data_IF_255303711554
#
_entry.id   IF_255303711554
#
_cell.length_a   1.000
_cell.length_b   1.000
_cell.length_c   1.000
_cell.angle_alpha   90.00
_cell.angle_beta   90.00
_cell.angle_gamma   90.00
#
_symmetry.space_group_name_H-M   'P 1'
#
loop_
_entity.id
_entity.type
_entity.pdbx_description
1 polymer ?
#
# COMPACT_ATOMS: atom_id res chain seq x y z
N UNK A 1 17.59 24.40 12.05
CA UNK A 1 17.88 25.00 10.80
C UNK A 1 16.56 24.49 9.83
N UNK A 2 16.17 24.05 9.45
CA UNK A 2 15.27 23.20 8.52
C UNK A 2 13.83 24.47 7.97
N UNK A 3 13.33 25.42 8.86
CA UNK A 3 12.41 26.34 9.29
C UNK A 3 13.61 27.50 7.88
N UNK A 4 14.71 27.73 7.68
CA UNK A 4 15.37 28.89 6.84
C UNK A 4 14.97 27.99 5.29
N UNK A 5 15.14 26.67 5.32
CA UNK A 5 15.49 26.13 3.91
C UNK A 5 14.19 25.58 3.51
N UNK A 6 12.99 26.30 4.64
CA UNK A 6 11.68 25.52 3.66
C UNK A 6 11.37 25.69 2.57
N UNK A 7 10.56 24.76 1.65
CA UNK A 7 10.58 24.78 0.25
C UNK A 7 9.53 25.87 -0.10
N UNK A 8 8.51 26.54 0.83
CA UNK A 8 7.27 27.23 0.79
C UNK A 8 7.25 28.07 2.10
N UNK A 9 6.81 29.29 2.12
CA UNK A 9 5.96 30.01 3.44
C UNK A 9 4.83 28.74 4.25
N UNK A 10 4.14 28.07 3.51
CA UNK A 10 3.20 27.30 4.82
C UNK A 10 4.29 26.09 5.36
N UNK A 11 4.92 25.33 4.89
CA UNK A 11 6.12 24.70 5.67
C UNK A 11 6.66 24.90 6.11
N UNK A 12 7.35 26.39 6.18
CA UNK A 12 7.86 27.38 7.13
C UNK A 12 7.12 27.67 8.40
N UNK A 13 5.95 27.94 8.16
CA UNK A 13 5.39 28.33 9.38
C UNK A 13 4.91 27.48 10.17
N UNK A 14 4.57 26.19 9.44
CA UNK A 14 4.36 24.80 10.42
C UNK A 14 5.43 24.30 11.26
N UNK A 15 6.62 24.25 10.72
CA UNK A 15 7.92 24.37 11.29
C UNK A 15 8.20 25.20 12.19
N UNK A 16 7.23 26.42 11.99
CA UNK A 16 7.62 27.51 13.34
C UNK A 16 6.69 27.00 14.55
N UNK A 17 5.61 26.67 14.19
CA UNK A 17 4.76 26.22 15.05
C UNK A 17 5.33 24.62 16.19
N UNK A 18 5.66 24.04 15.11
CA UNK A 18 6.18 22.90 15.81
C UNK A 18 7.31 22.93 16.76
N UNK A 19 8.54 23.88 16.17
CA UNK A 19 9.43 24.70 16.95
C UNK A 19 8.79 25.16 18.31
N UNK A 20 7.35 25.74 18.59
CA UNK A 20 7.41 26.60 19.53
C UNK A 20 6.50 25.30 20.46
N UNK A 21 6.25 24.33 19.76
CA UNK A 21 4.99 23.55 20.83
C UNK A 21 6.65 22.96 21.74
N UNK A 22 7.30 22.15 20.62
CA UNK A 22 8.86 21.74 21.04
C UNK A 22 9.34 22.65 22.74
N UNK A 23 9.32 23.81 22.86
CA UNK A 23 9.48 24.87 23.71
C UNK A 23 9.03 25.11 24.65
N UNK A 24 7.41 25.29 24.53
CA UNK A 24 6.42 25.32 26.03
C UNK A 24 5.87 23.98 26.12
N UNK A 25 5.49 23.40 25.40
CA UNK A 25 4.75 21.89 25.60
C UNK A 25 3.21 22.06 25.61
N UNK A 26 3.03 23.23 24.31
CA UNK A 26 1.43 23.98 24.93
C UNK A 26 0.71 22.79 24.09
N UNK A 27 -0.74 22.35 24.53
CA UNK A 27 -1.16 21.23 23.54
C UNK A 27 -2.09 22.19 22.50
N UNK A 28 -2.47 23.45 22.71
CA UNK A 28 -3.48 24.61 21.48
C UNK A 28 -2.19 24.49 20.34
N UNK A 29 -0.67 25.11 20.53
CA UNK A 29 0.12 25.10 19.89
C UNK A 29 0.12 23.83 18.66
N UNK A 30 0.44 22.99 19.84
CA UNK A 30 0.32 21.40 18.89
C UNK A 30 -0.77 21.60 17.37
N UNK A 31 -1.95 21.75 18.19
CA UNK A 31 -3.73 21.42 17.70
C UNK A 31 -2.81 22.33 15.73
N UNK A 32 -2.82 24.05 16.66
CA UNK A 32 -2.29 25.14 15.41
C UNK A 32 -1.40 24.60 14.38
N UNK A 33 0.05 23.63 14.82
CA UNK A 33 0.80 23.04 14.20
C UNK A 33 -0.01 21.91 13.20
N UNK A 34 -0.93 21.18 13.62
CA UNK A 34 -1.61 20.31 12.98
C UNK A 34 -2.01 20.78 11.95
N UNK A 35 -3.38 21.84 12.57
CA UNK A 35 -4.15 22.55 10.97
C UNK A 35 -3.09 22.92 9.97
N UNK A 36 -1.48 23.59 10.23
CA UNK A 36 -1.11 23.90 9.43
C UNK A 36 -0.39 23.30 8.65
N UNK A 37 0.00 22.15 9.14
CA UNK A 37 0.71 20.98 8.70
C UNK A 37 -0.25 20.24 7.91
N UNK A 38 -1.33 20.17 7.47
CA UNK A 38 -2.71 19.87 7.28
C UNK A 38 -2.60 20.31 5.70
N UNK A 39 -2.74 21.91 6.02
CA UNK A 39 -3.17 22.71 5.07
C UNK A 39 -1.46 22.77 3.59
N UNK A 40 -0.41 22.49 4.44
CA UNK A 40 0.61 22.71 3.74
C UNK A 40 1.00 21.90 2.76
N UNK A 41 0.38 21.63 1.60
CA UNK A 41 0.68 20.25 0.43
C UNK A 41 1.58 20.57 -0.51
N UNK A 42 1.92 21.97 -0.93
CA UNK A 42 2.96 22.35 -2.13
C UNK A 42 4.32 21.95 -1.08
N UNK A 43 5.21 21.16 -2.04
CA UNK A 43 6.16 21.25 -2.04
C UNK A 43 6.44 19.71 -2.26
N UNK A 44 7.84 18.80 -2.07
CA UNK A 44 8.35 17.66 -2.63
C UNK A 44 9.04 16.79 -1.04
N UNK A 45 8.74 17.98 -0.12
CA UNK A 45 9.25 17.25 1.00
C UNK A 45 8.32 17.45 2.44
N UNK A 46 8.24 16.52 2.64
CA UNK A 46 7.34 16.59 4.01
C UNK A 46 7.67 15.55 4.97
N UNK A 47 7.36 15.73 6.49
CA UNK A 47 7.80 15.16 7.41
C UNK A 47 6.65 14.61 8.70
N UNK A 48 6.68 13.93 9.39
CA UNK A 48 6.01 13.76 10.66
C UNK A 48 7.20 14.11 11.56
N UNK A 49 7.13 14.68 12.90
CA UNK A 49 8.22 15.00 13.47
C UNK A 49 7.77 15.20 14.96
N UNK A 50 6.86 14.39 15.92
CA UNK A 50 6.40 14.34 17.05
C UNK A 50 6.03 13.35 17.84
N UNK A 51 5.74 13.28 19.15
CA UNK A 51 4.38 12.45 19.74
C UNK A 51 3.13 12.08 19.44
N UNK A 52 3.33 11.33 18.63
CA UNK A 52 2.35 11.15 17.37
C UNK A 52 1.27 9.84 17.77
N UNK A 53 1.16 8.81 18.29
CA UNK A 53 0.57 7.81 18.34
C UNK A 53 0.81 6.95 19.25
N UNK A 54 -0.52 6.51 20.05
CA UNK A 54 -0.72 6.35 21.12
C UNK A 54 -1.00 4.48 21.88
N UNK A 55 -0.64 4.32 20.51
CA UNK A 55 -0.66 2.57 20.90
C UNK A 55 0.17 2.31 22.33
N UNK A 56 1.02 2.60 22.52
CA UNK A 56 2.02 2.18 23.41
C UNK A 56 1.74 2.89 24.92
N UNK A 57 0.97 3.48 25.20
CA UNK A 57 0.01 3.96 26.26
C UNK A 57 -1.17 3.25 26.41
N UNK A 58 -1.40 2.17 27.57
CA UNK A 58 -2.50 1.15 28.10
C UNK A 58 -3.49 2.74 28.14
N UNK A 59 -3.57 3.75 28.80
CA UNK A 59 -4.79 4.28 28.18
C UNK A 59 -5.15 5.21 27.72
N UNK A 60 -3.92 4.74 26.14
CA UNK A 60 -4.16 5.53 24.54
C UNK A 60 -3.98 7.22 24.88
N UNK A 61 -3.48 7.84 26.12
CA UNK A 61 -3.48 9.18 25.98
C UNK A 61 -2.18 10.41 25.71
N UNK A 62 -0.75 9.06 25.70
CA UNK A 62 0.80 9.67 25.53
C UNK A 62 0.86 9.00 24.00
N UNK A 63 1.23 9.83 22.93
CA UNK A 63 1.58 9.68 21.92
C UNK A 63 3.47 9.27 22.45
N UNK A 64 3.86 8.22 21.57
CA UNK A 64 5.36 7.81 21.24
C UNK A 64 5.91 9.25 20.57
N UNK A 65 7.11 9.27 21.05
CA UNK A 65 8.10 10.19 19.43
C UNK A 65 8.38 9.30 18.42
N UNK A 66 7.80 9.93 17.08
CA UNK A 66 8.11 9.20 16.01
C UNK A 66 8.86 10.69 14.75
N UNK A 67 9.74 9.78 13.85
CA UNK A 67 9.88 10.61 13.21
C UNK A 67 10.00 10.18 11.63
N UNK A 68 9.55 10.54 10.67
CA UNK A 68 9.56 9.85 9.41
C UNK A 68 9.62 11.41 7.94
N UNK A 69 10.90 11.19 8.04
CA UNK A 69 10.96 12.42 6.30
C UNK A 69 10.69 11.91 5.47
N UNK A 70 10.08 12.23 4.34
CA UNK A 70 9.26 11.30 3.43
C UNK A 70 9.63 12.46 2.04
N UNK A 71 10.02 12.07 1.01
CA UNK A 71 10.46 13.16 -0.70
C UNK A 71 9.06 12.17 -1.20
N UNK A 72 8.27 13.40 -2.19
CA UNK A 72 7.58 12.60 -3.29
C UNK A 72 8.15 11.71 -3.97
N UNK A 73 7.69 10.74 -4.34
CA UNK A 73 8.00 9.67 -5.24
C UNK A 73 7.54 10.11 -6.81
N UNK A 74 8.89 10.93 -7.39
CA UNK A 74 8.40 11.61 -8.46
C UNK A 74 8.07 10.61 -9.89
N UNK A 75 8.24 9.48 -9.96
CA UNK A 75 8.20 8.46 -10.75
C UNK A 75 6.64 8.16 -10.38
N UNK A 76 6.34 7.75 -9.19
CA UNK A 76 5.04 7.58 -9.07
C UNK A 76 4.20 9.01 -8.99
N UNK A 77 4.66 9.73 -8.82
CA UNK A 77 3.53 10.79 -9.06
C UNK A 77 3.17 11.06 -10.34
N UNK A 78 4.18 11.01 -11.30
CA UNK A 78 4.05 11.10 -12.81
C UNK A 78 3.08 9.88 -13.23
N UNK A 79 3.22 8.69 -13.21
CA UNK A 79 2.11 7.67 -13.17
C UNK A 79 0.90 8.15 -12.96
N UNK A 80 0.67 8.34 -11.13
CA UNK A 80 -0.62 8.52 -10.73
C UNK A 80 -1.09 9.85 -11.44
N UNK A 81 -0.18 10.87 -11.61
CA UNK A 81 -1.00 12.21 -12.50
C UNK A 81 -1.61 11.72 -13.83
N UNK A 82 -0.39 10.73 -14.85
CA UNK A 82 -1.49 10.18 -16.28
C UNK A 82 -2.71 9.54 -15.74
N UNK A 83 -2.69 8.65 -14.83
CA UNK A 83 -3.74 8.09 -14.60
C UNK A 83 -4.98 9.09 -14.13
N UNK A 84 -4.75 9.62 -13.47
CA UNK A 84 -5.73 10.84 -12.87
C UNK A 84 -6.49 11.96 -14.18
N UNK A 85 -5.82 12.26 -14.91
CA UNK A 85 -5.75 13.32 -16.26
C UNK A 85 -6.58 12.13 -16.70
N UNK A 86 -6.66 11.08 -17.03
CA UNK A 86 -7.35 9.76 -17.69
C UNK A 86 -8.51 9.34 -16.59
N UNK A 87 -8.89 9.74 -15.85
CA UNK A 87 -10.00 9.15 -14.95
C UNK A 87 -11.17 8.77 -15.67
N UNK A 88 -11.88 9.68 -16.24
CA UNK A 88 -13.02 9.50 -16.86
C UNK A 88 -13.13 8.22 -18.26
N UNK A 89 -11.47 8.38 -18.75
CA UNK A 89 -11.74 7.15 -19.68
C UNK A 89 -11.90 5.38 -19.09
N UNK A 90 -11.17 5.90 -17.91
CA UNK A 90 -11.36 4.67 -16.98
C UNK A 90 -12.73 4.65 -16.64
N UNK A 91 -13.45 5.36 -16.00
CA UNK A 91 -14.95 4.76 -15.57
C UNK A 91 -15.44 4.79 -17.33
N UNK A 92 -15.52 5.53 -17.58
CA UNK A 92 -16.48 5.21 -19.49
C UNK A 92 -16.29 3.88 -19.55
N UNK A 93 -14.88 3.49 -19.64
CA UNK A 93 -14.46 1.97 -20.26
C UNK A 93 -14.26 0.91 -19.32
N UNK A 94 -15.01 0.91 -18.09
CA UNK A 94 -15.43 0.12 -17.40
C UNK A 94 -16.25 -0.79 -17.06
N UNK A 95 -16.23 -2.21 -16.69
CA UNK A 95 -17.10 -3.49 -16.84
C UNK A 95 -18.91 -2.78 -16.20
N UNK A 96 -18.53 -1.88 -15.20
CA UNK A 96 -19.76 -1.39 -14.17
C UNK A 96 -21.06 -1.26 -15.09
N UNK A 97 -21.70 -1.55 -14.44
CA UNK A 97 -23.30 -1.02 -14.93
C UNK A 97 -23.53 0.14 -15.33
N UNK A 98 -24.21 0.81 -16.42
CA UNK A 98 -23.86 2.27 -16.72
C UNK A 98 -24.75 3.24 -15.32
N UNK A 99 -25.66 2.58 -14.63
CA UNK A 99 -26.00 3.14 -13.77
C UNK A 99 -25.08 3.52 -12.35
N UNK A 100 -24.52 2.58 -12.67
CA UNK A 100 -23.39 2.93 -11.02
C UNK A 100 -22.38 3.67 -11.61
N UNK A 101 -22.22 3.92 -13.33
CA UNK A 101 -20.57 4.86 -13.58
C UNK A 101 -21.25 6.30 -13.03
N UNK A 102 -20.22 7.13 -12.96
CA UNK A 102 -20.01 8.41 -12.77
C UNK A 102 -20.22 9.20 -14.05
N UNK A 103 -20.72 10.54 -14.15
CA UNK A 103 -20.91 11.40 -15.41
C UNK A 103 -19.59 12.16 -15.14
N UNK A 104 -19.14 12.41 -14.05
CA UNK A 104 -18.12 12.94 -14.06
C UNK A 104 -17.15 12.69 -12.73
N UNK A 105 -15.61 12.16 -13.04
CA UNK A 105 -15.09 10.79 -12.24
C UNK A 105 -13.68 12.76 -11.93
N UNK A 106 -13.48 12.96 -11.06
CA UNK A 106 -11.99 14.01 -10.54
C UNK A 106 -11.27 12.33 -10.01
N UNK A 107 -10.18 12.11 -10.31
CA UNK A 107 -8.94 11.38 -9.53
C UNK A 107 -8.86 12.10 -8.52
N UNK A 108 -8.50 10.70 -7.65
CA UNK A 108 -8.53 11.19 -6.71
C UNK A 108 -6.71 11.60 -6.00
N UNK A 109 -6.04 12.41 -5.60
CA UNK A 109 -4.82 12.63 -5.01
C UNK A 109 -4.29 11.91 -4.13
N UNK A 110 -3.35 10.88 -4.74
CA UNK A 110 -2.83 10.18 -3.71
C UNK A 110 -1.76 10.33 -3.75
N UNK A 111 -0.64 9.95 -2.68
CA UNK A 111 0.93 10.66 -2.12
C UNK A 111 1.41 9.43 -2.15
N UNK A 112 2.25 9.13 -2.90
CA UNK A 112 3.40 8.00 -2.49
C UNK A 112 4.48 8.63 -2.24
N UNK A 113 5.47 8.40 -1.23
CA UNK A 113 6.41 8.99 -0.84
C UNK A 113 7.78 7.87 -0.74
N UNK A 114 9.00 8.29 -0.82
CA UNK A 114 9.80 7.59 -0.52
C UNK A 114 10.33 8.29 1.00
N UNK A 115 10.88 7.29 1.93
CA UNK A 115 11.24 7.80 3.34
C UNK A 115 12.70 7.96 3.22
N UNK A 116 13.30 8.99 3.89
CA UNK A 116 15.06 9.06 3.42
C UNK A 116 15.37 8.91 4.84
N UNK A 117 14.45 9.12 5.98
CA UNK A 117 14.84 8.65 7.67
C UNK A 117 13.66 8.47 8.58
N UNK A 118 13.64 7.76 9.47
CA UNK A 118 13.21 7.33 10.22
C UNK A 118 13.89 7.00 11.55
N UNK A 119 12.94 7.87 13.05
CA UNK A 119 13.42 7.34 14.26
C UNK A 119 12.83 7.50 15.12
N UNK A 120 12.48 7.07 16.09
CA UNK A 120 11.17 6.75 17.25
C UNK A 120 10.61 5.73 16.70
N UNK A 121 9.21 5.99 17.05
CA UNK A 121 8.94 4.44 16.87
C UNK A 121 8.34 4.23 15.33
N UNK A 122 8.53 5.08 14.63
CA UNK A 122 8.33 4.38 13.50
C UNK A 122 10.27 3.76 13.01
N UNK A 123 11.14 3.31 13.67
CA UNK A 123 12.52 2.73 13.11
C UNK A 123 12.95 1.83 14.39
N UNK A 124 13.42 0.99 13.88
CA UNK A 124 13.46 -0.08 12.69
C UNK A 124 12.45 -0.16 12.22
N UNK A 125 11.41 -0.91 13.37
CA UNK A 125 10.06 -1.15 12.49
C UNK A 125 9.35 -0.12 12.24
N UNK A 126 8.67 0.10 10.90
CA UNK A 126 8.35 1.30 10.59
C UNK A 126 6.66 0.89 9.92
N UNK A 127 5.55 1.28 9.70
CA UNK A 127 4.17 1.60 9.28
C UNK A 127 4.58 1.43 7.58
N UNK A 128 3.84 0.58 6.85
CA UNK A 128 3.78 0.89 5.24
C UNK A 128 3.46 2.42 4.82
N UNK A 129 1.98 2.87 5.50
CA UNK A 129 1.71 3.85 5.07
C UNK A 129 1.01 5.04 6.49
N UNK A 130 0.54 6.23 6.38
CA UNK A 130 0.39 6.89 7.67
C UNK A 130 -0.63 7.92 7.18
N UNK A 131 -1.54 8.11 8.18
CA UNK A 131 -2.72 9.05 7.84
C UNK A 131 -3.26 9.84 8.79
N UNK A 132 -2.43 11.12 9.21
CA UNK A 132 -2.34 12.21 10.08
C UNK A 132 -3.26 13.59 9.98
N UNK A 133 -3.99 14.39 10.94
CA UNK A 133 -3.37 14.28 12.41
C UNK A 133 -4.48 13.09 12.71
N UNK A 134 -4.12 13.13 14.11
CA UNK A 134 -5.43 11.77 14.92
C UNK A 134 -6.61 13.17 15.48
N UNK A 135 -6.17 14.17 15.34
CA UNK A 135 -7.29 14.81 16.09
C UNK A 135 -8.28 15.35 14.85
N UNK A 136 -9.68 14.27 15.59
CA UNK A 136 -10.44 13.99 14.82
C UNK A 136 -11.72 15.60 14.27
N UNK A 137 -11.68 16.54 15.29
CA UNK A 137 -11.94 17.98 14.74
C UNK A 137 -11.04 18.39 13.51
N UNK A 138 -9.76 18.03 14.05
CA UNK A 138 -8.64 18.74 12.42
C UNK A 138 -9.42 18.05 11.34
N UNK A 139 -8.89 16.67 11.57
CA UNK A 139 -9.72 15.54 10.18
C UNK A 139 -11.10 16.16 9.41
N UNK A 140 -11.75 16.98 10.24
CA UNK A 140 -13.28 17.11 9.80
C UNK A 140 -13.74 18.38 9.27
N UNK A 141 -12.93 19.30 9.48
CA UNK A 141 -12.67 20.59 9.41
C UNK A 141 -11.68 21.20 8.54
N UNK A 142 -10.41 20.73 8.42
CA UNK A 142 -9.49 21.03 7.49
C UNK A 142 -9.01 19.83 6.72
N UNK A 143 -9.10 18.52 7.07
CA UNK A 143 -8.44 17.31 5.85
C UNK A 143 -7.47 16.44 7.03
N UNK A 144 -7.31 15.41 6.52
CA UNK A 144 -5.90 14.48 6.83
C UNK A 144 -4.58 14.62 5.45
N UNK A 145 -3.82 14.04 5.75
CA UNK A 145 -2.66 13.34 4.62
C UNK A 145 -2.64 11.82 4.78
N UNK A 146 -2.85 11.53 3.97
CA UNK A 146 -2.80 9.87 3.81
C UNK A 146 -1.60 9.65 2.88
N UNK A 147 -0.71 9.14 3.21
CA UNK A 147 0.53 8.39 2.60
C UNK A 147 0.89 7.55 2.25
N UNK A 148 1.10 6.60 1.35
CA UNK A 148 2.15 5.30 1.40
C UNK A 148 3.75 5.62 1.40
N UNK A 149 4.48 4.65 2.13
CA UNK A 149 5.55 4.82 2.42
C UNK A 149 6.10 3.83 1.31
N UNK A 150 6.61 4.70 -0.39
CA UNK A 150 6.89 3.15 -1.53
C UNK A 150 7.83 2.57 -1.05
N UNK A 151 9.05 3.12 -0.50
CA UNK A 151 10.01 2.50 -0.83
C UNK A 151 10.06 1.90 0.24
N UNK A 152 9.46 1.91 1.66
CA UNK A 152 9.33 0.23 2.50
C UNK A 152 8.45 -0.37 2.37
N UNK A 153 7.19 -0.43 1.46
CA UNK A 153 6.43 -1.28 1.02
C UNK A 153 7.47 -1.87 -0.32
N UNK A 154 8.02 -1.34 -0.93
CA UNK A 154 8.90 -2.28 -1.88
C UNK A 154 9.97 -3.03 -1.32
N UNK A 155 10.44 -2.51 -0.62
CA UNK A 155 11.77 -3.10 0.50
C UNK A 155 10.54 -4.48 1.10
N UNK A 156 10.35 -4.66 1.38
CA UNK A 156 9.49 -5.22 2.59
C UNK A 156 8.69 -6.78 1.29
N UNK A 157 8.30 -6.39 -0.23
CA UNK A 157 7.88 -6.82 -1.35
C UNK A 157 9.81 -7.81 -1.46
N UNK A 158 10.01 -7.32 -1.50
CA UNK A 158 11.82 -7.49 -1.99
C UNK A 158 12.32 -7.62 -0.60
N UNK A 159 12.17 -7.75 0.20
CA UNK A 159 12.76 -8.95 1.28
C UNK A 159 12.87 -9.95 1.20
N UNK A 160 11.87 -10.84 0.91
CA UNK A 160 12.05 -11.85 0.26
C UNK A 160 13.43 -12.38 -0.34
N UNK A 161 14.21 -13.64 0.10
CA UNK A 161 15.06 -14.09 -0.64
C UNK A 161 14.52 -14.35 -2.06
N UNK A 162 15.33 -14.08 -3.11
CA UNK A 162 15.43 -14.23 -4.70
C UNK A 162 14.34 -16.18 -4.60
N UNK A 163 15.16 -16.97 -3.34
CA UNK A 163 14.85 -17.86 -3.05
C UNK A 163 13.07 -18.27 -2.24
N UNK A 164 12.44 -17.47 -1.81
CA UNK A 164 11.41 -17.89 -1.74
C UNK A 164 10.46 -17.86 -3.04
N UNK A 165 10.73 -16.21 -4.11
CA UNK A 165 9.83 -16.86 -5.25
C UNK A 165 10.06 -18.14 -5.95
N UNK A 166 11.17 -18.21 -6.18
CA UNK A 166 11.66 -19.53 -6.41
C UNK A 166 11.01 -20.56 -6.26
N UNK A 167 10.60 -20.48 -4.93
CA UNK A 167 9.79 -21.46 -4.44
C UNK A 167 8.45 -21.79 -4.97
N UNK A 168 8.18 -20.90 -4.97
CA UNK A 168 6.14 -20.62 -4.95
C UNK A 168 5.69 -20.09 -6.30
N UNK A 169 6.82 -19.99 -7.13
CA UNK A 169 6.35 -19.60 -8.62
C UNK A 169 5.98 -20.88 -8.87
N UNK A 170 5.50 -21.01 -10.25
CA UNK A 170 4.76 -22.20 -11.09
C UNK A 170 6.00 -22.56 -11.97
N UNK A 171 6.18 -22.02 -12.35
CA UNK A 171 8.08 -21.90 -13.57
C UNK A 171 8.83 -20.99 -13.52
N UNK A 172 9.57 -21.29 -14.48
CA UNK A 172 10.89 -19.88 -15.06
C UNK A 172 10.60 -19.02 -15.93
N UNK A 173 9.22 -18.86 -16.36
CA UNK A 173 8.38 -17.82 -17.04
C UNK A 173 7.97 -17.01 -16.18
N UNK A 174 7.28 -17.46 -15.00
CA UNK A 174 6.78 -16.44 -13.80
C UNK A 174 7.80 -15.90 -13.07
N UNK A 175 9.10 -16.86 -12.99
CA UNK A 175 10.46 -16.44 -12.33
C UNK A 175 10.83 -14.85 -13.25
N UNK A 176 11.38 -15.23 -14.46
CA UNK A 176 11.78 -13.90 -15.18
C UNK A 176 10.88 -12.94 -14.92
N UNK A 177 9.63 -13.05 -15.38
CA UNK A 177 9.02 -11.92 -15.38
C UNK A 177 8.43 -11.09 -14.45
N UNK A 178 8.42 -12.13 -13.28
CA UNK A 178 8.55 -10.92 -12.06
C UNK A 178 9.67 -10.25 -11.30
N UNK A 179 11.00 -10.98 -11.65
CA UNK A 179 12.17 -10.29 -11.65
C UNK A 179 12.21 -9.31 -12.50
N UNK A 180 11.91 -9.26 -13.79
CA UNK A 180 12.04 -8.25 -14.74
C UNK A 180 10.45 -6.54 -14.58
N UNK A 181 9.75 -7.58 -14.42
CA UNK A 181 8.27 -6.60 -14.24
C UNK A 181 8.07 -6.22 -12.74
N UNK A 182 8.10 -6.70 -11.63
CA UNK A 182 7.19 -7.35 -11.04
C UNK A 182 6.91 -6.00 -9.87
N UNK A 183 8.47 -5.76 -10.27
CA UNK A 183 8.29 -4.11 -8.83
C UNK A 183 6.98 -2.67 -9.98
N UNK A 184 7.17 -2.66 -10.97
CA UNK A 184 6.78 -1.76 -11.98
C UNK A 184 5.16 -2.48 -11.99
N UNK A 185 4.54 -3.29 -12.19
CA UNK A 185 3.53 -4.15 -11.64
C UNK A 185 2.90 -3.70 -10.75
N UNK A 186 3.50 -3.73 -9.29
CA UNK A 186 2.98 -3.60 -8.15
C UNK A 186 2.44 -2.04 -8.06
N UNK A 187 3.57 -1.48 -8.63
CA UNK A 187 3.61 -0.12 -8.41
C UNK A 187 2.29 0.41 -9.34
N UNK A 188 2.33 0.17 -10.68
CA UNK A 188 1.27 0.49 -11.01
C UNK A 188 -0.55 -0.21 -10.99
N UNK A 189 -0.62 -1.32 -10.02
CA UNK A 189 -1.60 -1.80 -9.67
C UNK A 189 -1.74 -0.70 -8.39
N UNK A 190 -1.46 -0.62 -7.07
CA UNK A 190 -1.05 0.32 -6.28
C UNK A 190 -1.50 2.02 -6.79
N UNK A 191 -1.23 2.17 -8.43
CA UNK A 191 -1.57 3.31 -8.48
C UNK A 191 -3.02 3.51 -9.06
N UNK A 192 -3.37 2.49 -9.78
CA UNK A 192 -4.82 2.09 -10.02
C UNK A 192 -5.46 2.09 -9.13
N UNK A 193 -5.18 1.36 -8.13
CA UNK A 193 -6.36 0.70 -7.02
C UNK A 193 -6.95 1.93 -6.50
N UNK A 194 -5.84 3.02 -6.19
CA UNK A 194 -5.36 4.34 -5.26
C UNK A 194 -6.16 5.26 -6.07
N UNK A 195 -5.54 5.50 -7.28
CA UNK A 195 -6.62 7.33 -8.01
C UNK A 195 -7.86 6.38 -8.78
N UNK A 196 -8.02 5.15 -9.26
CA UNK A 196 -9.18 4.84 -9.89
C UNK A 196 -9.77 4.26 -9.66
N UNK A 197 -9.73 2.90 -8.95
CA UNK A 197 -10.13 2.26 -7.89
C UNK A 197 -11.30 2.58 -6.53
N UNK A 198 -10.73 3.78 -6.11
CA UNK A 198 -11.77 4.16 -4.64
C UNK A 198 -12.00 5.50 -5.52
N UNK A 199 -11.79 6.35 -6.85
CA UNK A 199 -12.71 7.42 -7.45
C UNK A 199 -13.53 6.63 -8.00
N UNK A 200 -13.71 5.31 -8.63
CA UNK A 200 -14.47 4.60 -9.53
C UNK A 200 -15.96 4.42 -9.16
N UNK A 201 -16.98 4.37 -10.15
CA UNK A 201 -18.37 4.39 -9.30
C UNK A 201 -19.18 5.10 -8.04
N UNK A 202 -20.97 4.86 -8.35
CA UNK A 202 -21.44 5.86 -7.63
C UNK A 202 -22.35 4.75 -6.90
N UNK A 203 -23.04 5.12 -5.71
CA UNK A 203 -24.08 4.35 -5.02
C UNK A 203 -25.34 5.07 -5.58
N UNK A 204 -26.51 4.09 -5.51
CA UNK A 204 -27.98 4.61 -5.75
C UNK A 204 -28.39 5.90 -5.08
N UNK A 205 -29.35 6.44 -5.74
CA UNK A 205 -29.97 7.07 -4.78
C UNK A 205 -31.01 6.51 -3.98
N UNK A 206 -30.56 7.37 -2.59
CA UNK A 206 -31.76 6.70 -1.49
C UNK A 206 -30.58 5.24 -1.10
N UNK A 207 -29.83 4.97 -1.29
CA UNK A 207 -28.78 3.92 -0.47
C UNK A 207 -27.51 4.71 0.11
N UNK A 208 -27.58 4.39 1.72
CA UNK A 208 -26.84 4.89 2.30
C UNK A 208 -25.40 4.50 2.55
N UNK A 209 -24.46 5.15 2.99
CA UNK A 209 -23.37 4.87 2.64
C UNK A 209 -22.51 3.31 2.74
N UNK A 210 -21.28 2.89 2.41
CA UNK A 210 -20.59 1.59 2.41
C UNK A 210 -20.68 0.95 3.68
N UNK A 211 -20.64 1.45 5.01
CA UNK A 211 -20.13 1.11 6.15
C UNK A 211 -21.57 1.26 6.78
N UNK A 212 -22.04 1.60 6.30
CA UNK A 212 -23.50 1.34 6.88
C UNK A 212 -24.84 0.48 6.35
N UNK A 213 -24.33 0.42 5.58
CA UNK A 213 -25.18 -0.43 4.52
C UNK A 213 -24.50 -2.20 4.55
N UNK A 214 -22.92 -2.40 4.52
CA UNK A 214 -22.45 -3.90 4.43
C UNK A 214 -21.99 -3.79 5.96
N UNK A 215 -21.95 -3.07 6.80
CA UNK A 215 -21.48 -2.96 8.04
C UNK A 215 -20.06 -3.61 7.94
N UNK A 216 -19.54 -4.79 8.70
CA UNK A 216 -18.19 -5.22 8.69
C UNK A 216 -17.86 -5.87 7.43
N UNK A 217 -18.38 -6.21 6.09
CA UNK A 217 -17.61 -6.60 5.40
C UNK A 217 -17.61 -5.13 4.39
N UNK A 218 -17.75 -3.63 4.92
CA UNK A 218 -17.18 -2.97 4.11
C UNK A 218 -16.09 -2.39 3.97
N UNK A 219 -15.37 -2.95 4.58
CA UNK A 219 -13.68 -2.28 4.29
C UNK A 219 -13.25 -3.45 3.29
N UNK A 220 -13.35 -4.72 3.17
CA UNK A 220 -12.74 -5.70 2.58
C UNK A 220 -13.54 -5.98 1.11
N UNK A 221 -14.92 -5.61 1.25
CA UNK A 221 -15.32 -5.38 -0.14
C UNK A 221 -15.00 -3.88 -1.18
N UNK A 222 -14.56 -2.75 -0.20
CA UNK A 222 -14.09 -1.81 -1.19
C UNK A 222 -12.89 -1.60 -1.43
N UNK A 223 -11.91 -2.49 -0.61
CA UNK A 223 -10.26 -3.18 -1.45
C UNK A 223 -10.27 -3.95 -2.44
N UNK A 224 -10.87 -4.84 -2.07
CA UNK A 224 -11.23 -6.24 -3.60
C UNK A 224 -11.68 -5.01 -4.71
N UNK A 225 -12.80 -4.13 -4.58
CA UNK A 225 -13.26 -3.61 -5.65
C UNK A 225 -12.37 -2.48 -6.65
N UNK A 226 -11.56 -1.96 -5.80
CA UNK A 226 -10.41 -1.58 -5.68
C UNK A 226 -9.32 -2.07 -6.54
N UNK A 227 -8.90 -3.29 -5.89
CA UNK A 227 -8.23 -4.10 -6.46
C UNK A 227 -8.75 -4.56 -7.89
N UNK A 228 -9.86 -5.05 -8.18
CA UNK A 228 -10.35 -5.77 -9.12
C UNK A 228 -10.04 -4.45 -10.23
N UNK A 229 -10.30 -3.38 -10.14
CA UNK A 229 -10.11 -2.13 -11.02
C UNK A 229 -8.45 -2.09 -11.43
N UNK A 230 -7.90 -2.32 -10.34
CA UNK A 230 -6.51 -2.55 -10.72
C UNK A 230 -6.08 -3.65 -11.59
N UNK A 231 -6.66 -4.76 -10.57
CA UNK A 231 -5.97 -6.02 -12.17
C UNK A 231 -6.95 -5.70 -13.08
N UNK A 232 -8.34 -4.97 -13.45
CA UNK A 232 -8.87 -5.23 -14.94
C UNK A 232 -8.06 -4.31 -15.89
N UNK A 233 -7.39 -3.43 -15.26
CA UNK A 233 -6.92 -2.11 -15.92
C UNK A 233 -4.99 -2.51 -16.40
N UNK A 234 -4.79 -2.86 -15.38
CA UNK A 234 -3.07 -4.05 -15.57
C UNK A 234 -2.89 -4.51 -16.66
N UNK A 235 -4.32 -5.19 -17.20
CA UNK A 235 -4.13 -6.47 -18.40
C UNK A 235 -4.64 -5.29 -19.49
N UNK A 236 -4.02 -4.26 -19.64
CA UNK A 236 -4.73 -3.44 -20.99
C UNK A 236 -4.09 -2.72 -21.47
N UNK A 237 -4.50 -2.52 -22.90
CA UNK A 237 -3.46 -1.73 -23.99
C UNK A 237 -3.21 0.07 -23.82
N UNK A 238 -4.44 0.44 -23.12
CA UNK A 238 -4.26 1.62 -22.81
C UNK A 238 -3.17 1.80 -21.62
N UNK A 239 -2.79 1.43 -20.96
CA UNK A 239 -1.33 1.37 -20.31
C UNK A 239 -0.19 2.07 -20.84
N UNK A 240 -0.30 0.98 -22.33
CA UNK A 240 1.02 1.21 -22.79
C UNK A 240 0.44 2.25 -23.97
N UNK A 241 -0.69 2.83 -24.59
CA UNK A 241 -0.96 4.01 -25.25
C UNK A 241 -0.56 5.33 -24.60
N UNK A 242 -1.03 5.26 -23.22
CA UNK A 242 -0.47 6.56 -22.47
C UNK A 242 0.85 6.51 -21.81
N UNK A 243 2.08 5.83 -22.37
CA UNK A 243 3.23 5.56 -21.86
C UNK A 243 3.31 5.31 -20.75
N UNK A 244 2.84 4.44 -19.71
CA UNK A 244 3.10 4.08 -18.26
C UNK A 244 3.98 2.87 -18.63
N UNK A 245 3.65 2.32 -19.27
CA UNK A 245 4.76 0.82 -19.55
C UNK A 245 4.82 0.26 -21.19
N UNK A 246 6.17 -0.17 -21.62
CA UNK A 246 6.67 -0.22 -22.54
C UNK A 246 5.95 -1.61 -23.18
N UNK A 247 5.40 -2.59 -22.44
CA UNK A 247 4.85 -3.82 -22.47
C UNK A 247 3.81 -4.34 -21.69
N UNK A 248 2.56 -3.66 -21.85
CA UNK A 248 1.39 -4.18 -21.18
C UNK A 248 0.90 -5.69 -21.25
N UNK A 249 1.16 -6.06 -21.58
CA UNK A 249 0.81 -7.43 -21.84
C UNK A 249 2.02 -8.74 -20.66
N UNK A 250 3.15 -8.17 -20.33
CA UNK A 250 4.05 -8.69 -19.59
C UNK A 250 3.54 -8.49 -18.51
N UNK A 251 3.44 -7.02 -18.10
CA UNK A 251 3.54 -6.20 -16.99
C UNK A 251 1.62 -6.97 -16.24
N UNK A 252 0.92 -7.02 -17.37
CA UNK A 252 -0.61 -7.75 -16.85
C UNK A 252 -0.01 -9.12 -16.34
N UNK A 253 0.26 -9.75 -16.96
CA UNK A 253 0.59 -11.08 -16.36
C UNK A 253 1.40 -11.31 -15.46
N UNK A 254 2.71 -10.75 -14.94
CA UNK A 254 3.29 -10.54 -13.96
C UNK A 254 2.75 -10.37 -12.54
N UNK A 255 1.86 -9.24 -12.75
CA UNK A 255 0.66 -8.78 -11.70
C UNK A 255 -0.71 -9.97 -11.81
N UNK A 256 -0.77 -10.76 -12.98
CA UNK A 256 -1.76 -11.70 -12.47
C UNK A 256 -1.39 -12.81 -11.70
N UNK A 257 -0.32 -13.61 -11.78
CA UNK A 257 0.15 -14.24 -11.39
C UNK A 257 0.70 -13.96 -9.93
N UNK A 258 1.60 -12.78 -9.80
CA UNK A 258 1.80 -12.52 -8.45
C UNK A 258 0.87 -12.74 -7.47
N UNK A 259 -0.85 -11.91 -7.73
CA UNK A 259 -2.11 -11.59 -7.57
C UNK A 259 -2.53 -13.34 -7.14
N UNK A 260 -2.67 -14.17 -8.17
CA UNK A 260 -3.30 -15.30 -8.00
C UNK A 260 -2.36 -16.23 -6.70
N UNK A 261 -0.86 -16.19 -7.41
CA UNK A 261 -0.38 -16.95 -6.12
C UNK A 261 -0.02 -16.26 -4.79
N UNK A 262 -0.63 -14.86 -4.49
CA UNK A 262 -0.13 -14.76 -3.10
C UNK A 262 -1.94 -14.77 -2.64
N UNK A 263 -3.02 -14.26 -3.26
CA UNK A 263 -4.28 -14.50 -2.73
C UNK A 263 -4.67 -16.35 -2.43
N UNK A 264 -4.16 -17.06 -3.33
CA UNK A 264 -4.45 -18.81 -2.83
C UNK A 264 -3.67 -19.09 -2.49
N UNK A 265 -2.26 -19.03 -2.13
CA UNK A 265 -0.87 -19.54 -1.54
C UNK A 265 -0.01 -18.93 -0.61
N UNK A 266 0.36 -17.68 -0.71
CA UNK A 266 2.11 -17.44 -0.20
C UNK A 266 1.83 -16.40 1.00
N UNK A 267 -0.14 -15.42 1.15
CA UNK A 267 -0.68 -15.03 2.01
C UNK A 267 -0.69 -15.58 3.05
N UNK A 268 -0.91 -17.17 3.49
CA UNK A 268 -1.31 -17.93 4.31
C UNK A 268 -0.01 -17.95 5.15
N UNK A 269 1.36 -18.22 4.35
CA UNK A 269 2.84 -17.67 5.35
C UNK A 269 2.40 -16.93 6.64
N UNK A 270 1.55 -15.97 6.59
CA UNK A 270 1.29 -14.96 8.03
C UNK A 270 0.37 -15.61 8.71
N UNK A 271 -0.39 -16.68 8.67
CA UNK A 271 -1.20 -17.36 9.56
C UNK A 271 -0.94 -18.44 10.73
N UNK A 272 -1.10 -18.98 11.58
CA UNK A 272 -1.08 -20.26 12.21
C UNK A 272 -1.55 -21.14 11.86
N UNK A 273 -1.05 -22.39 11.41
CA UNK A 273 -1.84 -23.38 10.51
C UNK A 273 -3.17 -23.84 12.04
N UNK A 274 -4.28 -23.79 11.02
CA UNK A 274 -5.93 -23.77 11.58
C UNK A 274 -6.59 -22.70 11.97
N UNK A 275 -5.61 -21.53 11.54
CA UNK A 275 -6.24 -20.19 11.70
C UNK A 275 -7.32 -19.76 10.22
N UNK A 276 -7.96 -18.85 10.05
CA UNK A 276 -8.43 -18.39 8.91
C UNK A 276 -8.40 -17.10 8.68
N UNK A 277 -8.85 -15.96 7.63
CA UNK A 277 -8.27 -14.64 7.05
C UNK A 277 -9.44 -13.85 8.22
N UNK A 278 -8.53 -13.14 8.68
CA UNK A 278 -9.22 -12.10 9.83
C UNK A 278 -9.22 -10.62 9.32
N UNK A 279 -7.39 -10.37 8.15
CA UNK A 279 -7.69 -9.03 8.13
C UNK A 279 -8.55 -8.71 6.65
N UNK A 280 -8.82 -7.45 6.57
CA UNK A 280 -9.79 -7.30 5.58
C UNK A 280 -9.05 -7.08 4.33
N UNK A 281 -7.63 -6.73 3.58
CA UNK A 281 -7.42 -6.56 2.75
C UNK A 281 -6.47 -8.55 2.55
N UNK A 282 -6.29 -8.84 3.44
CA UNK A 282 -5.87 -10.11 2.94
C UNK A 282 -6.82 -11.37 2.56
N UNK A 283 -8.43 -11.14 3.31
CA UNK A 283 -9.85 -11.11 2.63
C UNK A 283 -9.91 -10.92 1.34
N UNK A 284 -9.60 -9.94 1.00
CA UNK A 284 -10.18 -9.71 -0.39
C UNK A 284 -9.44 -10.33 -1.25
N UNK A 285 -7.88 -10.38 -1.16
CA UNK A 285 -7.22 -10.85 -2.53
C UNK A 285 -7.29 -12.65 -2.00
N UNK A 286 -7.78 -13.36 -1.30
CA UNK A 286 -8.61 -14.45 -1.32
C UNK A 286 -9.47 -14.76 -1.95
N UNK A 287 -10.74 -13.77 -1.55
CA UNK A 287 -11.94 -13.81 -2.23
C UNK A 287 -11.93 -13.64 -3.77
N UNK A 288 -11.36 -12.45 -4.14
CA UNK A 288 -10.87 -12.37 -6.02
C UNK A 288 -10.09 -13.35 -6.47
N UNK A 289 -9.17 -14.29 -5.60
CA UNK A 289 -8.70 -15.30 -6.60
C UNK A 289 -9.07 -16.35 -6.53
N UNK A 290 -10.11 -16.98 -5.72
CA UNK A 290 -10.93 -18.32 -5.33
C UNK A 290 -11.89 -17.91 -6.09
N UNK A 291 -12.52 -16.78 -6.28
CA UNK A 291 -13.84 -16.45 -6.97
C UNK A 291 -13.33 -16.89 -8.41
N UNK A 292 -12.22 -16.20 -9.23
CA UNK A 292 -11.58 -16.80 -10.37
C UNK A 292 -11.26 -17.94 -10.38
N UNK A 293 -10.66 -18.74 -9.60
CA UNK A 293 -10.32 -20.19 -9.43
C UNK A 293 -11.52 -20.88 -9.70
N UNK A 294 -13.18 -20.54 -8.72
CA UNK A 294 -14.29 -21.53 -9.29
C UNK A 294 -14.56 -21.03 -10.50
N UNK A 295 -15.11 -19.44 -10.55
CA UNK A 295 -15.56 -19.63 -12.02
C UNK A 295 -14.80 -19.80 -13.36
N UNK A 296 -13.53 -19.38 -12.99
CA UNK A 296 -12.79 -20.23 -14.31
C UNK A 296 -12.36 -21.77 -14.53
N UNK A 297 -12.66 -22.59 -13.76
CA UNK A 297 -12.46 -24.17 -13.09
C UNK A 297 -12.90 -24.73 -14.62
N UNK A 298 -14.30 -24.48 -15.10
CA UNK A 298 -14.91 -25.29 -16.36
C UNK A 298 -13.94 -24.76 -17.56
N UNK A 299 -13.56 -23.97 -17.70
CA UNK A 299 -12.56 -23.56 -18.69
C UNK A 299 -10.73 -23.76 -18.58
N UNK A 300 -10.65 -24.01 -17.45
CA UNK A 300 -8.86 -24.65 -16.81
C UNK A 300 -8.50 -23.13 -16.93
N UNK A 301 -9.01 -22.27 -16.19
CA UNK A 301 -8.87 -20.90 -16.72
C UNK A 301 -7.15 -20.39 -15.68
N UNK A 302 -7.31 -20.77 -14.52
CA UNK A 302 -6.22 -20.84 -13.05
C UNK A 302 -6.34 -22.74 -12.96
N UNK A 303 -5.70 -23.31 -13.02
CA UNK A 303 -4.51 -24.56 -12.52
C UNK A 303 -4.12 -24.52 -11.35
N UNK A 304 -4.46 -25.66 -10.74
CA UNK A 304 -3.29 -25.72 -9.01
C UNK A 304 -2.76 -27.35 -9.81
N UNK A 305 -1.42 -26.82 -9.57
CA UNK A 305 -0.40 -28.01 -9.67
C UNK A 305 0.14 -28.12 -9.14
N UNK A 306 -0.10 -29.90 -8.78
CA UNK A 306 1.21 -30.35 -7.57
C UNK A 306 2.11 -31.23 -8.30
N UNK A 307 3.59 -30.91 -7.57
CA UNK A 307 4.81 -31.02 -8.62
C UNK A 307 4.99 -31.81 -7.47
N UNK A 308 6.10 -32.90 -7.12
CA UNK A 308 6.64 -33.46 -5.65
C UNK A 308 6.25 -33.05 -4.66
N UNK A 309 4.84 -33.58 -4.35
CA UNK A 309 4.34 -33.06 -3.10
C UNK A 309 3.68 -31.02 -2.49
N UNK A 310 4.74 -30.38 -3.47
CA UNK A 310 3.83 -28.74 -3.67
C UNK A 310 3.50 -28.72 -4.60
N UNK A 311 2.42 -27.73 -3.87
CA UNK A 311 1.12 -26.97 -4.47
C UNK A 311 1.77 -25.73 -5.26
N UNK A 312 1.45 -25.27 -6.90
CA UNK A 312 2.28 -24.29 -7.46
C UNK A 312 0.24 -23.89 -7.90
N UNK A 313 0.47 -22.86 -8.59
CA UNK A 313 -0.86 -21.95 -9.20
C UNK A 313 -0.31 -21.68 -10.55
N UNK A 314 -0.98 -22.17 -12.33
CA UNK A 314 -0.90 -21.59 -12.85
C UNK A 314 -2.05 -21.16 -13.46
N UNK A 315 -1.58 -19.88 -14.69
CA UNK A 315 -2.35 -19.36 -15.07
C UNK A 315 -2.51 -19.80 -17.07
N UNK A 316 -3.37 -19.97 -17.11
CA UNK A 316 -3.77 -20.85 -18.14
C UNK A 316 -4.18 -19.63 -19.31
N UNK A 317 -5.10 -19.20 -19.18
CA UNK A 317 -5.93 -17.88 -20.35
C UNK A 317 -5.64 -16.69 -19.39
N UNK A 318 -5.00 -15.68 -19.53
CA UNK A 318 -4.76 -14.27 -18.89
C UNK A 318 -6.52 -13.72 -19.80
N UNK A 319 -6.76 -13.83 -20.73
CA UNK A 319 -7.97 -12.99 -21.52
C UNK A 319 -9.17 -13.63 -20.48
N UNK A 320 -9.73 -15.03 -20.52
CA UNK A 320 -10.89 -14.93 -19.84
C UNK A 320 -10.29 -14.54 -18.37
N UNK A 321 -9.34 -14.86 -17.49
CA UNK A 321 -9.09 -14.25 -15.93
C UNK A 321 -9.60 -12.94 -16.07
N UNK A 322 -9.23 -11.91 -17.07
CA UNK A 322 -9.35 -10.28 -17.44
C UNK A 322 -10.63 -10.14 -17.01
N UNK A 323 -11.60 -10.98 -18.18
CA UNK A 323 -12.97 -10.84 -17.83
C UNK A 323 -13.50 -11.69 -16.95
N UNK A 324 -13.57 -12.29 -16.27
CA UNK A 324 -13.71 -13.22 -14.98
C UNK A 324 -13.87 -11.73 -13.84
N UNK A 325 -12.08 -10.71 -13.98
CA UNK A 325 -11.87 -10.04 -13.38
C UNK A 325 -12.68 -9.08 -13.54
N UNK A 326 -13.33 -8.75 -14.67
CA UNK A 326 -14.55 -7.83 -14.85
C UNK A 326 -15.72 -8.04 -14.37
N UNK A 327 -16.01 -9.26 -14.51
CA UNK A 327 -17.18 -9.52 -14.32
C UNK A 327 -17.85 -9.54 -12.70
N UNK A 328 -16.61 -10.00 -11.84
CA UNK A 328 -16.59 -10.32 -10.20
C UNK A 328 -16.26 -7.96 -9.91
N UNK A 329 -15.72 -7.68 -10.65
CA UNK A 329 -15.67 -6.08 -10.45
C UNK A 329 -17.03 -5.20 -10.84
N UNK A 330 -17.87 -5.75 -12.14
CA UNK A 330 -18.75 -5.57 -12.17
C UNK A 330 -20.12 -5.67 -10.95
N UNK A 331 -19.71 -7.42 -10.64
CA UNK A 331 -20.95 -7.33 -9.17
C UNK A 331 -20.68 -6.96 -7.91
N UNK A 332 -19.20 -6.62 -7.62
CA UNK A 332 -18.68 -5.94 -6.36
C UNK A 332 -19.27 -4.89 -6.62
N UNK A 333 -19.27 -3.96 -7.55
CA UNK A 333 -19.56 -2.53 -7.77
C UNK A 333 -20.83 -2.55 -7.46
N UNK A 334 -21.87 -3.25 -8.14
CA UNK A 334 -23.43 -3.62 -8.00
C UNK A 334 -23.67 -3.58 -6.54
N UNK A 335 -23.24 -4.64 -5.82
CA UNK A 335 -23.46 -4.57 -4.11
C UNK A 335 -22.97 -3.28 -3.54
N UNK A 336 -22.21 -2.83 -3.67
CA UNK A 336 -21.77 -1.43 -3.19
C UNK A 336 -22.68 -1.07 -3.22
N UNK A 337 -23.09 -0.38 -4.67
CA UNK A 337 -24.04 0.68 -4.93
C UNK A 337 -25.68 0.58 -4.65
N UNK A 338 -25.78 -0.80 -4.78
CA UNK A 338 -27.30 -1.34 -3.84
C UNK A 338 -27.24 -1.51 -2.35
N UNK A 339 -26.83 -1.18 -1.73
CA UNK A 339 -26.18 -1.89 -0.42
C UNK A 339 -26.97 -2.70 -0.18
N UNK A 340 -26.07 -4.71 -0.69
CA UNK A 340 -26.39 -5.90 -0.88
C UNK A 340 -25.66 -6.20 0.49
N UNK A 341 -26.25 -6.12 1.36
CA UNK A 341 -25.62 -6.75 3.02
C UNK A 341 -25.54 -8.54 2.63
N UNK A 342 -26.94 -9.00 1.47
CA UNK A 342 -26.43 -10.74 1.33
C UNK A 342 -25.52 -11.47 0.93
N UNK A 343 -25.24 -10.25 -0.53
CA UNK A 343 -24.37 -10.94 -1.48
C UNK A 343 -22.72 -10.51 -1.12
N UNK A 344 -22.50 -9.61 -0.45
CA UNK A 344 -21.54 -9.37 0.32
C UNK A 344 -21.30 -9.99 1.34
N UNK A 345 -21.85 -10.57 2.08
CA UNK A 345 -21.54 -11.67 2.90
C UNK A 345 -21.65 -13.19 2.41
N UNK A 346 -22.05 -13.28 1.25
CA UNK A 346 -22.55 -14.85 0.02
C UNK A 346 -20.55 -14.81 0.07
N UNK A 347 -20.19 -13.59 -0.76
CA UNK A 347 -19.29 -13.52 -1.25
C UNK A 347 -17.86 -13.61 -0.39
N UNK A 348 -17.61 -12.91 1.15
CA UNK A 348 -16.44 -13.20 2.17
C UNK A 348 -16.60 -13.84 2.54
N UNK A 349 -17.77 -14.81 2.84
CA UNK A 349 -17.91 -15.87 3.83
C UNK A 349 -17.38 -17.17 3.02
N UNK A 350 -17.72 -16.87 1.54
CA UNK A 350 -18.09 -18.36 0.78
C UNK A 350 -16.27 -18.03 0.04
N UNK A 351 -15.77 -17.48 -0.24
CA UNK A 351 -14.25 -16.92 -0.82
C UNK A 351 -12.88 -16.14 0.23
N UNK A 352 -13.67 -15.43 0.78
CA UNK A 352 -12.42 -14.88 1.72
C UNK A 352 -11.96 -15.43 2.94
N UNK A 353 -12.79 -15.99 3.90
CA UNK A 353 -12.94 -16.53 5.20
C UNK A 353 -11.73 -17.79 5.63
N UNK A 354 -12.66 -18.48 4.56
CA UNK A 354 -11.88 -20.29 4.95
C UNK A 354 -10.70 -20.44 4.24
N UNK A 355 -9.82 -21.08 5.27
CA UNK A 355 -8.56 -21.50 4.44
C UNK A 355 -8.30 -22.86 4.20
N UNK A 356 -8.26 -23.54 2.78
CA UNK A 356 -7.62 -24.36 2.53
C UNK A 356 -6.80 -24.95 3.13
N UNK A 357 -6.63 -25.76 4.71
CA UNK A 357 -5.79 -26.49 5.22
C UNK A 357 -4.35 -27.16 5.24
N UNK A 358 -4.91 -27.66 3.51
CA UNK A 358 -3.79 -28.90 3.14
C UNK A 358 -2.94 -27.64 2.36
N UNK A 359 -3.93 -26.54 2.08
CA UNK A 359 -2.47 -25.96 1.09
C UNK A 359 -1.62 -24.68 2.16
N UNK A 360 -2.40 -24.36 2.97
CA UNK A 360 -1.60 -23.91 4.21
C UNK A 360 -0.91 -24.37 4.78
N UNK A 361 -0.82 -25.94 5.51
CA UNK A 361 0.03 -26.91 5.89
C UNK A 361 1.63 -26.71 4.78
N UNK A 362 1.23 -27.15 3.62
CA UNK A 362 2.03 -27.12 2.21
C UNK A 362 3.04 -25.74 2.07
N UNK A 363 2.24 -24.78 2.48
CA UNK A 363 2.62 -23.68 2.29
C UNK A 363 3.97 -22.72 3.83
N UNK A 364 3.50 -23.56 4.73
CA UNK A 364 4.23 -23.39 5.98
C UNK A 364 5.49 -24.62 6.07
N UNK A 365 5.32 -25.79 5.56
CA UNK A 365 6.55 -26.85 5.56
C UNK A 365 7.46 -25.85 4.53
N UNK A 366 6.66 -25.50 3.06
CA UNK A 366 7.50 -25.08 2.18
C UNK A 366 8.67 -23.91 2.44
N UNK A 367 7.64 -23.34 3.52
CA UNK A 367 8.45 -21.97 4.14
C UNK A 367 9.12 -21.69 5.19
N UNK A 368 9.51 -22.93 6.08
CA UNK A 368 10.52 -23.23 6.99
C UNK A 368 12.18 -23.38 6.64
N UNK A 369 12.10 -23.40 5.41
CA UNK A 369 13.49 -23.02 5.02
C UNK A 369 14.07 -21.83 4.96
N UNK A 370 12.84 -21.00 4.70
CA UNK A 370 13.64 -19.60 5.12
C UNK A 370 13.33 -18.74 6.17
N UNK A 371 14.89 -18.64 6.80
CA UNK A 371 14.72 -18.39 8.14
C UNK A 371 13.97 -16.53 8.16
N UNK A 372 13.33 -16.06 7.25
CA UNK A 372 12.76 -14.82 7.51
C UNK A 372 12.28 -14.61 9.13
N UNK A 373 13.04 -13.97 10.08
CA UNK A 373 11.63 -13.57 10.72
C UNK A 373 10.63 -13.51 10.66
N UNK A 374 9.26 -13.00 11.45
CA UNK A 374 7.77 -13.08 11.27
C UNK A 374 8.13 -11.19 11.51
N UNK A 375 8.77 -10.60 11.61
CA UNK A 375 9.32 -9.01 12.06
C UNK A 375 10.25 -8.70 10.96
N UNK A 376 9.70 -7.60 10.48
CA UNK A 376 10.93 -6.75 9.60
C UNK A 376 11.21 -5.61 10.23
N UNK A 377 12.58 -5.20 9.76
CA UNK A 377 13.26 -3.61 10.23
C UNK A 377 13.84 -3.43 9.04
N UNK A 378 14.00 -2.36 9.26
CA UNK A 378 15.06 -1.44 8.07
C UNK A 378 16.23 -0.18 8.65
N UNK A 379 16.67 -0.17 8.20
CA UNK A 379 18.41 0.02 8.55
C UNK A 379 18.05 1.64 7.65
N UNK A 380 17.92 2.48 8.11
CA UNK A 380 18.09 3.84 7.60
C UNK A 380 19.66 3.92 6.50
N UNK A 381 19.61 5.17 5.53
CA UNK A 381 20.57 5.47 4.73
C UNK A 381 21.30 6.62 5.59
N UNK A 382 22.41 6.68 5.09
CA UNK A 382 22.98 8.10 5.93
C UNK A 382 23.45 9.14 4.82
N UNK A 383 22.63 10.23 5.13
CA UNK A 383 22.71 11.40 4.17
C UNK A 383 24.43 12.36 4.14
N UNK A 384 25.31 12.30 3.71
CA UNK A 384 26.06 13.16 4.00
C UNK A 384 26.35 14.05 3.07
N UNK A 385 26.29 15.33 3.94
CA UNK A 385 26.23 16.83 2.58
C UNK A 385 27.67 16.89 2.25
N UNK A 386 27.79 17.28 0.93
CA UNK A 386 29.61 18.00 0.38
C UNK A 386 29.13 19.27 0.46
N UNK A 387 29.96 20.45 1.01
CA UNK A 387 30.24 21.62 0.56
C UNK A 387 31.04 22.15 -0.04
N UNK A 388 30.97 23.37 -0.36
CA UNK A 388 31.73 24.29 -1.19
C UNK A 388 33.20 24.86 0.06
N UNK A 389 33.68 25.91 -0.04
CA UNK A 389 34.55 26.39 0.62
C UNK A 389 34.06 27.38 1.22
N UNK A 390 32.83 28.00 0.70
CA UNK A 390 31.94 28.85 1.88
C UNK A 390 31.03 28.35 3.24
N UNK A 391 31.38 27.04 2.99
CA UNK A 391 30.21 26.08 3.69
C UNK A 391 28.64 26.32 3.18
N UNK A 392 28.67 26.08 1.76
CA UNK A 392 27.37 25.92 1.16
C UNK A 392 27.08 24.20 0.47
N UNK A 393 26.30 23.75 1.06
CA UNK A 393 25.88 22.05 0.26
C UNK A 393 25.63 22.53 -0.82
N UNK A 394 26.21 21.62 -1.70
CA UNK A 394 26.57 21.64 -3.16
C UNK A 394 26.04 20.39 -3.90
N UNK A 395 26.03 19.50 -2.84
CA UNK A 395 25.40 17.72 -2.76
C UNK A 395 24.94 17.30 -1.89
N UNK A 396 24.44 16.37 -1.58
CA UNK A 396 24.30 15.03 -0.25
C UNK A 396 24.36 13.69 -1.00
N UNK A 397 25.18 12.82 -0.56
CA UNK A 397 25.38 11.77 -0.73
C UNK A 397 24.85 10.73 -0.07
N UNK A 398 24.32 10.05 -0.56
CA UNK A 398 23.45 8.68 0.10
C UNK A 398 24.06 7.59 0.22
N UNK A 399 24.52 7.32 1.41
CA UNK A 399 25.57 6.09 2.12
C UNK A 399 24.50 5.13 2.84
N UNK A 400 25.08 3.90 3.02
CA UNK A 400 24.07 2.76 3.41
C UNK A 400 24.81 2.14 4.55
N UNK A 401 24.29 2.01 6.01
CA UNK A 401 25.52 1.49 7.30
C UNK A 401 25.77 -0.18 6.45
N UNK A 402 26.95 -0.17 7.11
CA UNK A 402 27.37 -1.95 6.19
C UNK A 402 26.84 -2.96 7.24
N UNK A 403 26.47 -2.87 8.93
CA UNK A 403 25.19 -3.37 9.57
C UNK A 403 24.10 -2.95 10.45
N UNK A 404 22.97 -3.43 11.01
CA UNK A 404 22.19 -2.05 11.66
C UNK A 404 22.96 -2.55 13.19
N UNK A 405 23.87 -3.57 13.34
CA UNK A 405 24.46 -2.95 14.68
C UNK A 405 25.39 -1.82 14.19
N UNK A 406 26.31 -1.57 13.11
CA UNK A 406 27.08 -0.80 12.92
C UNK A 406 26.26 0.96 12.70
N UNK A 407 25.05 0.73 12.54
CA UNK A 407 24.00 1.94 12.58
C UNK A 407 23.41 2.18 14.19
N UNK A 408 23.10 1.20 14.92
CA UNK A 408 22.38 1.25 16.33
C UNK A 408 24.19 1.89 16.95
N UNK A 409 25.12 1.26 16.82
CA UNK A 409 26.35 2.10 17.55
C UNK A 409 26.93 3.28 16.92
N UNK A 410 26.60 4.06 15.99
CA UNK A 410 26.76 5.07 15.41
C UNK A 410 25.56 5.95 16.02
N UNK A 411 24.36 5.48 16.00
CA UNK A 411 23.41 6.17 16.81
C UNK A 411 23.72 6.93 18.18
N UNK A 412 23.94 5.39 18.85
CA UNK A 412 24.40 5.34 20.09
C UNK A 412 25.43 6.50 20.78
N UNK A 413 26.08 6.52 19.87
CA UNK A 413 27.58 7.46 20.15
C UNK A 413 27.55 8.87 19.66
N UNK A 414 26.44 9.11 18.49
CA UNK A 414 26.63 10.16 17.88
C UNK A 414 25.25 11.41 18.05
N UNK A 415 24.19 10.90 18.65
CA UNK A 415 22.56 10.56 18.75
C UNK A 415 21.92 10.28 19.84
N UNK A 416 22.80 10.15 20.90
CA UNK A 416 22.27 10.07 21.93
C UNK A 416 22.07 11.09 23.00
N UNK A 417 21.78 11.83 23.05
CA UNK A 417 21.69 13.21 23.81
C UNK A 417 21.21 13.05 25.21
N UNK A 418 20.60 12.36 25.87
CA UNK A 418 19.32 12.29 27.16
C UNK A 418 20.65 12.01 27.77
N UNK A 419 19.85 12.24 29.52
CA UNK A 419 20.90 11.38 30.40
C UNK A 419 20.49 10.24 30.68
N UNK A 420 21.12 9.56 31.10
CA UNK A 420 20.68 7.68 31.73
C UNK A 420 19.31 7.79 32.73
N UNK A 421 19.13 8.84 33.27
CA UNK A 421 18.24 9.09 34.15
C UNK A 421 17.44 10.89 33.64
N UNK A 422 15.97 10.30 33.47
CA UNK A 422 15.05 11.63 32.76
C UNK A 422 14.26 12.01 33.84
#
# INVERSE_FOLDING_TARGET
MAKGVAENEAQGHALGLLIEYYKTGDLQTWDDYNVAWTGATAGNIDYINSFIEVYNDPLGYRGSYESIIQINDFDMSQKMKVLSDNAQWFEDNSPLMAEHKKENVVGVTYKVVNVAGEAGDASPSTPIGVNLPNANWIRASVGSKSVSLGNIVNASNNAGTTGRLKEFVHDEEELLLEEEYGQLADKLHTALHEVIGHASGKLNPGVGETKETLKNYASTLEEGRADLVGLYYLYNPKLQELGLVTDWEKIGKTAYDGYIRNGLMTQLIRLNLGDNVEEAHMRNRQWVSAWAFEKGKADNVIEKVTRDGKTYFNINDYAKLHDLFGELLKETQRIKSEGDYKAVEALVEGYGVKVDQDIHANVLERNKQFSSAPYTGYVNPILVPETNDAGEITKVNVEYPESFVDQMLTYSKHYSFLPEVN
#
